data_IF_454237130951
#
_entry.id   IF_454237130951
#
_cell.length_a   1.000
_cell.length_b   1.000
_cell.length_c   1.000
_cell.angle_alpha   90.00
_cell.angle_beta   90.00
_cell.angle_gamma   90.00
#
_symmetry.space_group_name_H-M   'P 1'
#
loop_
_entity.id
_entity.type
_entity.pdbx_description
1 polymer ?
#
# COMPACT_ATOMS: atom_id res chain seq x y z
N UNK A 1 41.93 -13.58 -15.31
CA UNK A 1 41.04 -12.27 -15.40
C UNK A 1 39.29 -12.47 -15.75
N UNK A 2 39.54 -13.65 -16.71
CA UNK A 2 37.96 -13.91 -17.03
C UNK A 2 37.42 -14.76 -15.91
N UNK A 3 37.71 -15.08 -14.91
CA UNK A 3 37.14 -15.91 -14.07
C UNK A 3 36.53 -15.22 -13.06
N UNK A 4 37.27 -13.81 -13.05
CA UNK A 4 37.14 -12.55 -11.77
C UNK A 4 35.52 -11.96 -12.57
N UNK A 5 35.72 -11.52 -13.75
CA UNK A 5 34.80 -10.74 -14.60
C UNK A 5 33.71 -11.86 -14.90
N UNK A 6 33.87 -12.97 -15.04
CA UNK A 6 32.45 -13.52 -15.38
C UNK A 6 31.62 -13.65 -13.63
N UNK A 7 32.34 -13.66 -12.51
CA UNK A 7 31.74 -13.88 -11.61
C UNK A 7 31.22 -11.96 -11.06
N UNK A 8 31.68 -11.35 -11.24
CA UNK A 8 31.71 -9.99 -11.30
C UNK A 8 30.03 -9.73 -11.84
N UNK A 9 30.06 -10.46 -13.21
CA UNK A 9 29.08 -10.41 -14.23
C UNK A 9 27.57 -11.37 -13.87
N UNK A 10 27.76 -12.10 -13.01
CA UNK A 10 26.88 -13.02 -12.85
C UNK A 10 26.55 -12.42 -11.33
N UNK A 11 26.88 -11.97 -10.17
CA UNK A 11 26.69 -11.35 -9.38
C UNK A 11 26.00 -10.03 -9.37
N UNK A 12 25.99 -9.50 -10.51
CA UNK A 12 25.57 -8.26 -11.00
C UNK A 12 24.22 -8.35 -11.98
N UNK A 13 24.09 -9.54 -12.42
CA UNK A 13 22.88 -10.31 -12.83
C UNK A 13 21.88 -10.67 -12.26
N UNK A 14 22.53 -11.58 -11.42
CA UNK A 14 21.83 -11.52 -9.57
C UNK A 14 21.20 -9.84 -8.97
N UNK A 15 21.71 -8.68 -9.50
CA UNK A 15 20.96 -8.35 -8.33
C UNK A 15 20.09 -7.76 -9.31
N UNK A 16 20.22 -7.14 -10.45
CA UNK A 16 19.21 -7.08 -11.49
C UNK A 16 18.14 -7.31 -11.39
N UNK A 17 17.68 -9.07 -11.93
CA UNK A 17 16.68 -9.31 -11.72
C UNK A 17 16.35 -9.46 -10.04
N UNK A 18 16.82 -9.19 -8.94
CA UNK A 18 16.25 -8.92 -7.99
C UNK A 18 15.40 -7.30 -7.30
N UNK A 19 16.08 -6.49 -8.74
CA UNK A 19 15.37 -5.56 -8.70
C UNK A 19 14.31 -4.69 -8.83
N UNK A 20 13.31 -5.98 -9.38
CA UNK A 20 12.07 -5.28 -10.54
C UNK A 20 10.96 -5.60 -9.57
N UNK A 21 10.28 -4.22 -9.39
CA UNK A 21 8.85 -4.54 -8.91
C UNK A 21 8.41 -4.96 -10.07
N UNK A 22 6.93 -6.04 -9.75
CA UNK A 22 5.56 -6.14 -10.57
C UNK A 22 5.39 -4.76 -11.01
N UNK A 23 4.87 -4.59 -12.12
CA UNK A 23 4.43 -3.41 -13.06
C UNK A 23 3.28 -2.17 -12.19
N UNK A 24 2.53 -3.44 -12.00
CA UNK A 24 1.31 -2.78 -10.82
C UNK A 24 1.85 -2.00 -9.80
N UNK A 25 2.93 -2.53 -8.99
CA UNK A 25 2.92 -1.55 -8.00
C UNK A 25 3.87 -0.37 -8.11
N UNK A 26 4.19 -0.06 -9.64
CA UNK A 26 4.61 1.24 -9.97
C UNK A 26 3.30 1.92 -10.26
N UNK A 27 2.83 1.66 -10.79
CA UNK A 27 0.84 2.38 -11.61
C UNK A 27 0.01 2.50 -9.97
N UNK A 28 0.37 1.27 -9.15
CA UNK A 28 -0.56 1.91 -7.39
C UNK A 28 0.35 3.29 -7.12
N UNK A 29 1.71 3.04 -7.12
CA UNK A 29 2.70 4.07 -6.25
C UNK A 29 1.92 5.11 -7.07
N UNK A 30 2.16 5.15 -8.20
CA UNK A 30 1.80 6.62 -9.15
C UNK A 30 0.21 7.41 -9.03
N UNK A 31 -0.29 6.13 -8.90
CA UNK A 31 -1.81 6.46 -8.59
C UNK A 31 -2.24 7.31 -7.05
N UNK A 32 -1.49 6.50 -6.13
CA UNK A 32 -1.61 6.76 -4.91
C UNK A 32 -0.83 8.18 -4.99
N UNK A 33 0.03 8.34 -5.21
CA UNK A 33 1.28 9.68 -5.51
C UNK A 33 0.09 11.40 -5.88
N UNK A 34 -0.90 10.66 -7.03
CA UNK A 34 -1.56 11.54 -7.68
C UNK A 34 -2.89 12.02 -7.10
N UNK A 35 -3.64 11.18 -6.24
CA UNK A 35 -4.58 11.10 -5.66
C UNK A 35 -4.44 11.94 -4.11
N UNK A 36 -2.85 11.86 -3.59
CA UNK A 36 -2.68 12.65 -2.63
C UNK A 36 -2.07 14.11 -2.97
N UNK A 37 -1.22 13.74 -3.70
CA UNK A 37 -1.21 15.34 -4.25
C UNK A 37 -2.55 16.30 -4.72
N UNK A 38 -3.62 15.59 -5.03
CA UNK A 38 -4.75 16.25 -5.41
C UNK A 38 -5.40 16.89 -4.00
N UNK A 39 -5.42 15.41 -3.10
CA UNK A 39 -5.75 16.10 -1.50
C UNK A 39 -4.68 17.29 -0.74
N UNK A 40 -3.43 17.33 -1.14
CA UNK A 40 -2.69 18.00 -0.25
C UNK A 40 -2.80 19.87 -0.93
N UNK A 41 -3.81 19.55 -2.12
CA UNK A 41 -4.54 20.90 -2.88
C UNK A 41 -5.03 21.80 -1.74
N UNK A 42 -5.90 21.31 -1.37
CA UNK A 42 -6.74 21.52 -0.13
C UNK A 42 -6.29 22.43 0.91
N UNK A 43 -6.71 23.25 1.48
CA UNK A 43 -6.92 23.79 2.55
C UNK A 43 -6.60 23.26 4.11
N UNK A 44 -5.83 23.05 4.96
CA UNK A 44 -5.87 22.15 6.06
C UNK A 44 -6.96 22.39 6.82
N UNK A 45 -7.45 21.55 7.72
CA UNK A 45 -8.52 21.97 8.40
C UNK A 45 -8.11 21.30 9.97
N UNK A 46 -7.54 21.46 10.84
CA UNK A 46 -6.85 21.08 11.95
C UNK A 46 -7.75 20.75 13.24
N UNK A 47 -8.34 21.23 13.13
CA UNK A 47 -9.50 20.84 14.38
C UNK A 47 -10.83 20.18 14.08
N UNK A 48 -11.22 19.38 12.33
CA UNK A 48 -11.34 18.39 11.98
C UNK A 48 -11.74 17.24 12.93
N UNK A 49 -12.74 16.75 13.29
CA UNK A 49 -12.78 15.12 13.53
C UNK A 49 -14.13 15.34 13.81
N UNK A 50 -14.49 14.16 12.39
CA UNK A 50 -15.73 13.80 12.33
C UNK A 50 -15.94 11.86 12.29
N UNK A 51 -16.92 11.62 13.52
CA UNK A 51 -16.90 10.05 13.73
C UNK A 51 -18.04 9.76 12.58
N UNK A 52 -18.23 8.65 11.32
CA UNK A 52 -19.18 8.62 10.62
C UNK A 52 -19.46 6.66 11.26
N UNK A 53 -20.19 6.82 11.24
CA UNK A 53 -20.69 4.71 11.45
C UNK A 53 -21.38 4.47 10.66
N UNK A 54 -20.71 3.41 9.56
CA UNK A 54 -21.39 2.28 8.53
C UNK A 54 -21.53 1.20 9.09
N UNK A 55 -23.19 0.77 9.73
CA UNK A 55 -23.37 0.02 10.26
C UNK A 55 -21.98 -0.54 11.26
N UNK A 56 -20.93 -1.35 11.20
CA UNK A 56 -20.19 -1.90 12.40
C UNK A 56 -18.77 -1.17 11.85
N UNK A 57 -18.77 -0.60 10.98
CA UNK A 57 -17.47 -0.13 11.06
C UNK A 57 -17.69 1.85 11.53
N UNK A 58 -16.64 2.29 12.04
CA UNK A 58 -16.08 3.33 12.27
C UNK A 58 -15.14 4.44 11.27
N UNK A 59 -15.66 5.63 10.89
CA UNK A 59 -14.50 6.10 10.03
C UNK A 59 -14.50 7.30 10.68
N UNK A 60 -13.54 7.53 11.60
CA UNK A 60 -12.45 8.81 12.01
C UNK A 60 -12.07 9.93 10.60
N UNK A 61 -13.09 10.49 10.68
CA UNK A 61 -11.99 11.86 9.22
C UNK A 61 -11.06 12.64 10.48
N UNK A 62 -10.05 12.76 10.42
CA UNK A 62 -9.49 13.74 11.53
C UNK A 62 -8.78 14.63 10.47
N UNK A 63 -8.68 16.08 11.03
CA UNK A 63 -8.29 16.93 10.06
C UNK A 63 -6.18 17.13 10.75
N UNK A 64 -5.79 16.59 11.64
CA UNK A 64 -4.71 16.97 12.27
C UNK A 64 -3.93 15.59 12.73
N UNK A 65 -2.84 14.97 12.59
CA UNK A 65 -2.23 13.98 13.10
C UNK A 65 -2.41 13.88 15.25
N UNK A 66 -2.39 14.73 15.25
CA UNK A 66 -2.61 15.40 17.03
C UNK A 66 -3.89 14.25 17.37
N UNK A 67 -4.40 13.85 16.28
CA UNK A 67 -5.87 13.43 16.57
C UNK A 67 -5.93 11.42 16.23
N UNK A 68 -4.91 11.31 15.85
CA UNK A 68 -4.98 9.99 15.96
C UNK A 68 -4.54 9.21 17.44
N UNK A 69 -5.37 8.05 17.53
CA UNK A 69 -5.40 7.19 18.50
C UNK A 69 -3.79 6.66 18.64
N UNK A 70 -3.79 5.91 17.71
CA UNK A 70 -2.32 4.84 17.89
C UNK A 70 -1.21 5.99 17.75
N UNK A 71 -0.08 5.84 18.62
CA UNK A 71 0.65 7.05 19.26
C UNK A 71 1.67 6.96 18.09
N UNK A 72 2.18 5.51 17.46
CA UNK A 72 2.97 5.84 16.30
C UNK A 72 2.46 6.71 15.11
N UNK A 73 1.13 6.78 14.71
CA UNK A 73 0.46 7.35 13.89
C UNK A 73 0.41 8.87 14.42
N UNK A 74 0.51 9.48 15.57
CA UNK A 74 -0.14 10.41 15.95
C UNK A 74 1.60 11.38 16.59
N UNK A 75 2.39 10.39 16.57
CA UNK A 75 4.04 11.48 16.54
C UNK A 75 4.40 12.02 15.25
N UNK A 76 4.82 13.19 15.49
CA UNK A 76 5.82 14.15 14.58
C UNK A 76 6.70 13.75 13.25
N UNK A 77 6.57 13.86 12.05
CA UNK A 77 7.29 13.39 11.45
C UNK A 77 6.95 11.86 10.69
N UNK A 78 5.78 11.01 11.39
CA UNK A 78 5.32 9.86 11.15
C UNK A 78 4.63 9.50 9.51
N UNK A 79 5.16 8.70 8.81
CA UNK A 79 4.61 8.72 7.33
C UNK A 79 3.37 7.85 7.56
N UNK A 80 2.36 7.26 8.33
CA UNK A 80 1.38 7.16 8.71
C UNK A 80 0.09 8.04 7.97
N UNK A 81 -0.79 7.92 6.73
CA UNK A 81 -1.74 9.19 5.92
C UNK A 81 -3.03 8.16 6.81
N UNK A 82 -2.78 6.96 7.20
CA UNK A 82 -4.02 6.39 7.59
C UNK A 82 -3.98 5.34 8.14
N UNK A 83 -4.75 4.70 8.45
CA UNK A 83 -4.85 3.24 9.50
C UNK A 83 -6.37 2.60 9.79
N UNK A 84 -6.14 1.31 9.77
CA UNK A 84 -7.35 0.30 10.48
C UNK A 84 -7.22 -0.19 11.54
N UNK A 85 -8.01 -0.51 12.27
CA UNK A 85 -8.23 -1.44 13.58
C UNK A 85 -9.13 -2.83 13.38
N UNK A 86 -8.32 -3.82 13.64
CA UNK A 86 -9.14 -5.08 13.81
C UNK A 86 -10.18 -4.68 14.85
N UNK A 87 -10.80 -3.83 15.46
CA UNK A 87 -11.99 -3.16 16.04
C UNK A 87 -13.18 -2.25 14.67
N UNK A 88 -12.32 -2.77 13.67
CA UNK A 88 -13.46 -2.34 12.75
C UNK A 88 -13.58 -0.72 12.26
N UNK A 89 -12.45 0.05 13.07
CA UNK A 89 -12.15 1.74 12.82
C UNK A 89 -11.06 2.42 11.59
N UNK A 90 -11.53 2.57 10.74
CA UNK A 90 -10.79 3.34 9.88
C UNK A 90 -10.49 4.83 10.84
N UNK A 91 -9.13 5.46 10.80
CA UNK A 91 -8.78 6.75 10.88
C UNK A 91 -8.02 7.19 9.38
N UNK A 92 -8.67 8.60 9.34
CA UNK A 92 -8.14 9.21 7.58
C UNK A 92 -7.99 10.36 8.02
N UNK A 93 -7.20 10.86 7.08
CA UNK A 93 -7.30 12.34 6.69
C UNK A 93 -8.39 13.01 6.25
N UNK A 94 -8.70 14.61 6.27
CA UNK A 94 -10.20 14.69 5.89
C UNK A 94 -9.84 16.14 6.23
N UNK A 95 -10.33 16.94 4.95
CA UNK A 95 -10.58 18.93 4.95
C UNK A 95 -11.50 19.05 4.73
N UNK A 96 -12.32 20.30 5.18
CA UNK A 96 -13.39 20.91 4.36
C UNK A 96 -13.36 21.97 3.20
N UNK A 97 -14.02 21.51 2.56
CA UNK A 97 -14.04 22.57 1.32
C UNK A 97 -15.90 23.14 1.06
N UNK A 98 -16.07 24.10 1.30
CA UNK A 98 -17.02 24.78 1.61
C UNK A 98 -17.09 24.36 2.83
N UNK A 99 -18.92 23.49 2.57
CA UNK A 99 -19.63 22.89 3.50
C UNK A 99 -19.27 21.42 3.56
N UNK A 100 -18.85 20.63 2.73
CA UNK A 100 -18.78 19.43 2.89
C UNK A 100 -17.24 18.74 3.09
N UNK A 101 -16.51 17.70 3.69
CA UNK A 101 -16.14 17.29 4.48
C UNK A 101 -15.61 15.72 2.78
N UNK A 102 -14.20 16.11 2.64
CA UNK A 102 -13.34 15.65 1.52
C UNK A 102 -12.83 14.73 2.22
N UNK A 103 -12.38 13.41 1.48
CA UNK A 103 -11.15 12.48 2.23
C UNK A 103 -10.21 12.29 0.45
N UNK A 104 -8.83 11.37 0.91
CA UNK A 104 -8.49 10.91 0.00
C UNK A 104 -8.80 9.31 -0.24
N UNK A 105 -9.52 9.29 -1.24
CA UNK A 105 -10.20 8.11 -1.95
C UNK A 105 -9.50 6.62 -1.48
N UNK A 106 -8.20 7.04 -2.24
CA UNK A 106 -7.28 5.88 -2.97
C UNK A 106 -6.87 5.75 -1.33
N UNK A 107 -6.97 6.39 -0.62
CA UNK A 107 -6.36 5.92 1.17
C UNK A 107 -7.37 4.84 1.96
N UNK A 108 -8.30 5.59 1.44
CA UNK A 108 -9.81 5.70 2.60
C UNK A 108 -10.03 3.96 1.67
N UNK A 109 -9.83 3.31 0.54
CA UNK A 109 -9.87 2.18 -0.35
C UNK A 109 -9.03 1.33 0.32
N UNK A 110 -7.39 1.88 0.45
CA UNK A 110 -7.03 0.88 0.94
C UNK A 110 -6.73 0.46 2.30
N UNK A 111 -7.22 1.47 3.08
CA UNK A 111 -7.61 1.21 4.68
C UNK A 111 -8.97 0.12 4.72
N UNK A 112 -10.09 0.15 3.50
CA UNK A 112 -11.02 -0.65 3.36
C UNK A 112 -10.61 -1.87 3.21
N UNK A 113 -9.53 -2.31 2.40
CA UNK A 113 -9.11 -3.30 2.05
C UNK A 113 -8.66 -4.09 3.34
N UNK A 114 -7.81 -3.43 4.74
CA UNK A 114 -7.26 -3.63 5.88
C UNK A 114 -8.58 -4.39 6.06
N UNK A 115 -9.64 -3.91 6.76
CA UNK A 115 -10.78 -4.22 7.44
C UNK A 115 -11.10 -5.27 6.45
N UNK A 116 -11.33 -6.08 5.48
CA UNK A 116 -11.77 -6.75 4.51
C UNK A 116 -10.80 -8.07 4.72
N UNK A 117 -9.39 -7.85 4.73
CA UNK A 117 -8.61 -8.92 4.89
C UNK A 117 -8.58 -9.29 6.62
N UNK A 118 -8.68 -8.20 7.64
CA UNK A 118 -9.45 -8.84 8.59
C UNK A 118 -9.95 -9.52 8.76
N UNK A 119 -11.40 -9.64 8.33
CA UNK A 119 -12.79 -10.36 8.29
C UNK A 119 -12.07 -11.51 7.43
N UNK A 120 -11.50 -11.36 6.53
CA UNK A 120 -11.13 -12.76 5.58
C UNK A 120 -9.76 -12.56 4.89
N UNK A 121 -9.05 -14.08 5.29
CA UNK A 121 -7.64 -14.09 5.01
C UNK A 121 -7.47 -14.37 2.99
N UNK A 122 -8.40 -14.76 2.92
CA UNK A 122 -8.57 -14.85 1.63
C UNK A 122 -8.30 -13.58 0.55
N UNK A 123 -8.85 -12.47 1.14
CA UNK A 123 -8.63 -11.13 0.19
C UNK A 123 -7.31 -10.47 1.22
N UNK A 124 -5.85 -10.14 0.40
CA UNK A 124 -4.71 -9.83 0.39
C UNK A 124 -4.82 -8.77 1.15
N UNK A 125 -4.02 -9.08 1.85
CA UNK A 125 -3.24 -7.43 2.88
C UNK A 125 -2.66 -6.19 2.35
N UNK A 126 -3.04 -5.43 1.86
CA UNK A 126 -3.26 -3.94 0.69
C UNK A 126 -1.69 -4.07 0.81
N UNK A 127 -0.77 -4.18 2.00
CA UNK A 127 0.47 -3.47 1.96
C UNK A 127 1.62 -4.71 1.37
N UNK A 128 1.31 -6.37 1.27
CA UNK A 128 1.62 -7.09 0.79
C UNK A 128 1.71 -7.59 -1.06
N UNK A 129 0.84 -6.78 -1.25
CA UNK A 129 0.81 -6.97 -2.51
C UNK A 129 1.58 -7.37 -3.42
N UNK A 130 2.50 -6.50 -3.51
CA UNK A 130 4.46 -6.31 -4.38
C UNK A 130 5.14 -8.20 -3.85
N UNK A 131 4.67 -8.35 -2.83
CA UNK A 131 5.47 -9.35 -2.60
C UNK A 131 4.60 -11.02 -3.05
N UNK A 132 3.33 -10.83 -3.24
CA UNK A 132 2.09 -11.73 -3.39
C UNK A 132 2.77 -11.80 -5.23
N UNK A 133 2.23 -10.57 -5.90
CA UNK A 133 2.94 -10.39 -6.75
C UNK A 133 4.32 -11.31 -7.37
N UNK A 134 5.32 -10.59 -7.31
CA UNK A 134 6.70 -10.77 -7.17
C UNK A 134 6.82 -12.25 -7.08
N UNK A 135 5.81 -13.37 -5.85
CA UNK A 135 6.14 -14.51 -5.59
C UNK A 135 5.57 -15.38 -6.71
N UNK A 136 4.37 -15.00 -6.84
CA UNK A 136 3.43 -15.75 -8.32
C UNK A 136 4.05 -15.47 -9.77
N UNK A 137 4.84 -14.49 -9.86
CA UNK A 137 5.90 -14.75 -11.12
C UNK A 137 6.73 -15.28 -11.07
N UNK A 138 7.25 -15.35 -9.99
CA UNK A 138 8.43 -16.45 -9.68
C UNK A 138 8.13 -18.03 -9.38
N UNK A 139 7.12 -18.08 -9.33
CA UNK A 139 6.57 -19.93 -9.31
C UNK A 139 5.94 -20.00 -10.81
N UNK A 140 5.53 -19.26 -11.33
CA UNK A 140 5.51 -19.45 -13.29
C UNK A 140 6.10 -19.32 -13.66
N UNK A 141 7.70 -18.76 -13.79
CA UNK A 141 8.92 -18.90 -14.32
C UNK A 141 9.55 -19.86 -13.75
N UNK A 142 9.70 -20.63 -12.60
CA UNK A 142 10.03 -21.72 -11.79
C UNK A 142 9.10 -22.70 -13.12
N UNK A 143 8.10 -23.11 -12.93
CA UNK A 143 6.82 -24.11 -13.50
C UNK A 143 7.35 -24.20 -15.48
N UNK A 144 7.71 -23.02 -15.94
CA UNK A 144 8.03 -22.87 -17.44
C UNK A 144 9.65 -23.70 -17.62
N UNK A 145 10.38 -23.56 -16.77
CA UNK A 145 11.66 -23.64 -17.08
C UNK A 145 11.55 -25.49 -16.56
N UNK A 146 10.86 -25.74 -15.67
CA UNK A 146 10.55 -27.55 -15.82
C UNK A 146 9.98 -27.55 -16.62
N UNK A 147 9.10 -27.01 -17.24
CA UNK A 147 8.03 -28.02 -18.42
C UNK A 147 9.36 -27.71 -19.92
N UNK A 148 9.73 -26.58 -19.75
CA UNK A 148 10.79 -26.91 -20.92
C UNK A 148 12.29 -28.27 -20.76
N UNK A 149 12.46 -28.23 -19.55
CA UNK A 149 13.68 -29.17 -19.80
C UNK A 149 12.79 -30.61 -19.58
N UNK A 150 11.51 -30.95 -19.79
CA UNK A 150 10.87 -32.20 -19.66
C UNK A 150 10.61 -32.19 -20.97
N UNK A 151 10.32 -31.34 -21.94
CA UNK A 151 9.77 -31.20 -23.26
C UNK A 151 11.07 -31.58 -24.15
N UNK A 152 12.28 -31.45 -23.42
CA UNK A 152 13.45 -31.36 -24.17
C UNK A 152 14.10 -33.17 -24.24
N UNK A 153 12.97 -34.38 -23.48
CA UNK A 153 13.77 -35.44 -23.37
C UNK A 153 12.83 -36.65 -24.01
#
# INVERSE_FOLDING_TARGET
>A
MGRRILSICASLLITIISACSPISTDYRAQGLRYSQKAFDYYEETPDLHRVIELEKVRVHIIGSRRLFEWEKARAEGSATIAYSTRKNDIFIFGKKVGNKIIVNQAVLGHELNHLLNFKDMEIADPDELNEIESRHHAELWTQRIHQYFKDEK
#
